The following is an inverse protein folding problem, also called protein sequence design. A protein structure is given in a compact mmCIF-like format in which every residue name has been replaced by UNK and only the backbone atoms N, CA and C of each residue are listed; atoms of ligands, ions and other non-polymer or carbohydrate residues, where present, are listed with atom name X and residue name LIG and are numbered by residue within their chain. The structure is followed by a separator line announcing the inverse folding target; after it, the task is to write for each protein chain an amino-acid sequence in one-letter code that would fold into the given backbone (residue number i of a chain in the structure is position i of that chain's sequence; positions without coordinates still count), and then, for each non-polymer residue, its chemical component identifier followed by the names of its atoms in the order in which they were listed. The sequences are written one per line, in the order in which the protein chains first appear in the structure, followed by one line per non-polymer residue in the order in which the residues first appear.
data_IF_402595184202
#
_entry.id   IF_402595184202
#
_cell.length_a   1.000
_cell.length_b   1.000
_cell.length_c   1.000
_cell.angle_alpha   90.00
_cell.angle_beta   90.00
_cell.angle_gamma   90.00
#
_symmetry.space_group_name_H-M   'P 1'
#
loop_
_entity.id
_entity.type
_entity.pdbx_description
1 polymer ?
#
# COMPACT_ATOMS: atom_id res chain seq x y z
N UNK A 1 -21.13 1.92 5.75
CA UNK A 1 -19.87 1.02 5.43
C UNK A 1 -19.09 1.89 4.55
N UNK A 2 -18.21 1.97 4.57
CA UNK A 2 -16.57 1.99 3.91
C UNK A 2 -16.05 0.93 2.70
N UNK A 3 -16.12 1.92 1.67
CA UNK A 3 -15.26 0.77 0.70
C UNK A 3 -14.54 1.50 0.14
N UNK A 4 -13.18 0.93 0.08
CA UNK A 4 -11.92 1.43 -0.73
C UNK A 4 -11.56 0.93 -1.93
N UNK A 5 -11.28 1.36 -2.66
CA UNK A 5 -10.55 0.80 -3.75
C UNK A 5 -9.16 0.85 -4.20
N UNK A 6 -8.92 -0.23 -4.00
CA UNK A 6 -6.75 0.16 -4.75
C UNK A 6 -6.69 -0.41 -6.19
N UNK A 7 -6.17 -0.04 -6.72
CA UNK A 7 -5.80 0.21 -8.18
C UNK A 7 -4.19 -0.37 -8.20
N UNK A 8 -3.83 -1.11 -9.56
CA UNK A 8 -2.17 -1.76 -9.47
C UNK A 8 -2.42 -1.93 -10.83
N UNK A 9 -1.58 -1.84 -11.47
CA UNK A 9 -1.04 -2.24 -12.80
C UNK A 9 0.05 -2.77 -12.92
N UNK A 10 0.42 -3.70 -13.44
CA UNK A 10 2.11 -4.47 -13.34
C UNK A 10 1.86 -4.71 -15.03
N UNK A 11 3.11 -3.68 -15.26
CA UNK A 11 3.90 -3.82 -16.84
C UNK A 11 4.78 -4.84 -16.39
N UNK A 12 4.98 -5.83 -17.76
CA UNK A 12 6.06 -6.88 -17.88
C UNK A 12 6.57 -6.21 -19.40
N UNK A 13 7.72 -6.05 -19.47
CA UNK A 13 8.67 -5.28 -20.53
C UNK A 13 9.58 -6.54 -20.65
N UNK A 14 10.17 -6.34 -22.37
CA UNK A 14 11.41 -7.31 -22.89
C UNK A 14 12.71 -6.25 -22.27
N UNK A 15 13.67 -6.46 -22.59
CA UNK A 15 15.23 -5.61 -22.29
C UNK A 15 14.91 -4.32 -23.14
N UNK A 16 14.49 -4.97 -24.25
CA UNK A 16 14.24 -3.49 -25.40
C UNK A 16 13.17 -3.04 -25.46
N UNK A 17 12.53 -2.67 -24.15
CA UNK A 17 11.06 -1.93 -23.65
C UNK A 17 10.23 -2.31 -24.12
N UNK A 18 10.06 -3.25 -24.68
CA UNK A 18 8.55 -3.58 -26.04
C UNK A 18 8.06 -4.46 -24.53
N UNK A 19 6.71 -3.71 -24.46
CA UNK A 19 5.54 -4.40 -23.29
C UNK A 19 5.28 -5.83 -24.20
N UNK A 20 5.48 -7.05 -23.12
CA UNK A 20 4.82 -7.89 -23.39
C UNK A 20 3.39 -8.29 -22.78
N UNK A 21 3.01 -7.83 -21.61
CA UNK A 21 1.41 -7.35 -20.93
C UNK A 21 1.48 -6.14 -20.06
N UNK A 22 0.57 -6.25 -20.20
CA UNK A 22 -0.05 -5.21 -19.02
C UNK A 22 -1.56 -5.80 -17.97
N UNK A 23 -1.20 -5.14 -16.93
CA UNK A 23 -2.16 -6.37 -16.00
C UNK A 23 -3.06 -5.22 -15.33
N UNK A 24 -3.79 -4.76 -15.36
CA UNK A 24 -4.80 -4.09 -14.13
C UNK A 24 -5.52 -4.75 -13.06
N UNK A 25 -5.60 -4.68 -12.10
CA UNK A 25 -6.08 -5.47 -11.21
C UNK A 25 -6.92 -4.11 -10.11
N UNK A 26 -8.09 -3.91 -9.51
CA UNK A 26 -8.48 -3.29 -8.40
C UNK A 26 -9.06 -4.29 -7.37
N UNK A 27 -9.11 -4.24 -6.34
CA UNK A 27 -8.61 -4.60 -4.84
C UNK A 27 -9.45 -3.69 -4.40
N UNK A 28 -11.18 -4.60 -3.73
CA UNK A 28 -11.67 -3.55 -3.10
C UNK A 28 -12.28 -4.41 -1.76
N UNK A 29 -11.76 -3.41 -1.15
CA UNK A 29 -11.85 -3.74 0.65
C UNK A 29 -13.33 -2.87 1.30
N UNK A 30 -14.32 -3.85 2.32
CA UNK A 30 -15.62 -3.41 2.89
C UNK A 30 -15.24 -3.34 4.05
N UNK A 31 -15.41 -1.68 4.65
CA UNK A 31 -14.99 -1.60 6.33
C UNK A 31 -16.34 -1.21 7.02
N UNK A 32 -16.56 -1.73 8.07
CA UNK A 32 -17.83 -1.09 9.10
C UNK A 32 -17.28 -0.63 9.79
N UNK A 33 -17.31 0.57 9.64
CA UNK A 33 -17.03 1.77 10.65
C UNK A 33 -18.21 1.79 11.98
N UNK A 34 -17.38 1.71 12.81
CA UNK A 34 -18.93 1.00 14.67
C UNK A 34 -18.83 3.04 15.26
N UNK A 35 -19.99 3.33 15.08
CA UNK A 35 -20.47 4.82 15.38
C UNK A 35 -20.19 5.12 16.36
N UNK A 36 -19.55 4.30 17.64
CA UNK A 36 -19.14 4.91 19.08
C UNK A 36 -17.87 5.12 19.23
N UNK A 37 -17.35 5.62 18.08
CA UNK A 37 -15.77 6.33 18.11
C UNK A 37 -16.28 7.93 17.41
N UNK A 38 -15.53 8.80 18.13
CA UNK A 38 -16.00 9.77 17.67
C UNK A 38 -15.33 10.67 16.75
N UNK A 39 -14.55 9.81 15.30
CA UNK A 39 -13.76 9.51 15.02
C UNK A 39 -14.42 10.46 13.52
N UNK A 40 -13.05 11.42 13.40
CA UNK A 40 -13.73 12.60 12.46
C UNK A 40 -13.62 12.26 10.96
N UNK A 41 -13.71 12.20 10.00
CA UNK A 41 -13.73 11.63 8.68
C UNK A 41 -12.31 11.84 8.42
N UNK A 42 -11.56 13.11 8.85
CA UNK A 42 -9.98 13.20 8.75
C UNK A 42 -9.34 12.00 9.13
N UNK A 43 -9.74 11.49 10.21
CA UNK A 43 -9.06 10.30 10.83
C UNK A 43 -9.60 8.92 10.72
N UNK A 44 -10.67 8.67 9.62
CA UNK A 44 -11.01 7.68 9.02
C UNK A 44 -9.97 7.88 7.62
N UNK A 45 -10.05 8.95 6.67
CA UNK A 45 -9.06 9.20 5.75
C UNK A 45 -7.62 8.78 5.69
N UNK A 46 -6.86 9.55 7.16
CA UNK A 46 -5.46 9.01 7.12
C UNK A 46 -5.40 7.81 7.59
N UNK A 47 -6.09 7.17 8.09
CA UNK A 47 -6.14 5.48 8.43
C UNK A 47 -6.39 4.69 7.26
N UNK A 48 -6.71 4.30 6.34
CA UNK A 48 -7.75 4.26 4.94
C UNK A 48 -6.05 4.85 4.17
N UNK A 49 -5.44 5.95 3.97
CA UNK A 49 -4.29 6.26 3.56
C UNK A 49 -3.01 5.28 4.08
N UNK A 50 -3.22 4.92 5.68
CA UNK A 50 -1.75 4.83 6.06
C UNK A 50 -1.93 2.78 6.03
N UNK A 51 -3.34 2.37 6.26
CA UNK A 51 -2.93 1.00 7.01
C UNK A 51 -3.59 -0.11 5.32
N UNK A 52 -5.00 0.72 4.75
CA UNK A 52 -5.80 -0.29 3.97
C UNK A 52 -4.44 -1.09 2.99
N UNK A 53 -3.85 -0.01 1.77
CA UNK A 53 -2.84 -0.37 1.45
C UNK A 53 -2.26 -1.93 2.06
N UNK A 54 -1.77 -1.56 3.23
CA UNK A 54 -1.14 -2.86 3.97
C UNK A 54 -1.99 -4.38 3.94
N UNK A 55 -2.80 -3.52 4.62
CA UNK A 55 -4.27 -5.14 4.49
C UNK A 55 -3.60 -5.36 3.26
N UNK A 56 -4.30 -5.43 2.03
CA UNK A 56 -4.58 -5.59 0.78
C UNK A 56 -3.65 -6.32 0.08
N UNK A 57 -1.97 -5.92 0.70
CA UNK A 57 -1.01 -6.03 -0.14
C UNK A 57 -0.90 -7.84 -0.54
N UNK A 58 -0.73 -8.58 0.28
CA UNK A 58 -0.78 -9.87 0.39
C UNK A 58 -1.52 -10.62 -0.55
N UNK A 59 -3.05 -10.13 -0.92
CA UNK A 59 -3.47 -10.09 -2.05
C UNK A 59 -3.47 -10.05 -3.54
N UNK A 60 -3.15 -8.37 -3.57
CA UNK A 60 -2.39 -8.22 -4.33
C UNK A 60 -1.08 -8.69 -5.29
N UNK A 61 0.01 -9.47 -4.10
CA UNK A 61 1.07 -10.31 -4.72
C UNK A 61 0.98 -11.09 -4.75
N UNK A 62 -0.23 -11.98 -4.12
CA UNK A 62 -0.66 -13.57 -4.56
C UNK A 62 -1.42 -13.15 -6.10
N UNK A 63 -2.24 -12.38 -6.28
CA UNK A 63 -3.02 -12.15 -7.54
C UNK A 63 -1.83 -12.15 -8.89
N UNK A 64 -0.89 -10.97 -8.40
CA UNK A 64 0.20 -11.17 -9.86
C UNK A 64 0.78 -12.33 -10.08
N UNK A 65 1.31 -13.47 -8.69
CA UNK A 65 1.91 -14.25 -8.99
C UNK A 65 0.81 -15.24 -9.54
N UNK A 66 -0.17 -15.38 -9.32
CA UNK A 66 -1.20 -16.28 -10.08
C UNK A 66 -1.68 -16.33 -11.86
N UNK A 67 -1.68 -14.70 -11.79
CA UNK A 67 -1.69 -14.21 -12.77
C UNK A 67 -0.93 -14.19 -14.15
N UNK A 68 0.41 -13.99 -13.54
CA UNK A 68 1.51 -14.20 -14.64
C UNK A 68 2.03 -15.20 -15.00
N UNK A 69 1.47 -16.23 -14.25
CA UNK A 69 1.70 -17.68 -13.63
C UNK A 69 0.38 -18.62 -14.68
N UNK A 70 -0.72 -17.87 -15.06
CA UNK A 70 -2.03 -18.32 -15.78
C UNK A 70 -1.85 -17.41 -17.15
N UNK A 71 -0.77 -16.67 -17.87
CA UNK A 71 -0.42 -16.11 -18.37
C UNK A 71 0.43 -16.87 -19.19
N UNK A 72 1.14 -17.82 -18.95
CA UNK A 72 2.67 -18.38 -19.07
C UNK A 72 3.79 -18.05 -18.71
N UNK A 73 3.73 -16.69 -18.00
CA UNK A 73 4.64 -16.10 -17.52
C UNK A 73 5.64 -16.58 -16.61
N UNK A 74 6.84 -15.90 -16.58
CA UNK A 74 7.37 -16.56 -15.18
C UNK A 74 6.87 -15.67 -13.93
N UNK A 75 6.87 -16.71 -13.06
CA UNK A 75 5.68 -16.35 -11.83
C UNK A 75 6.13 -14.64 -11.30
N UNK A 76 5.46 -13.60 -11.44
CA UNK A 76 6.33 -12.39 -10.68
C UNK A 76 5.26 -12.18 -9.22
N UNK A 77 6.82 -12.20 -8.43
CA UNK A 77 6.41 -12.39 -6.58
C UNK A 77 6.65 -10.71 -6.70
N UNK A 78 5.81 -9.70 -5.93
CA UNK A 78 6.78 -8.61 -5.64
C UNK A 78 7.05 -8.72 -4.28
N UNK A 79 7.91 -7.87 -3.84
CA UNK A 79 8.75 -7.65 -3.07
C UNK A 79 8.10 -7.92 -1.48
N UNK A 80 8.30 -7.88 -0.13
CA UNK A 80 7.50 -7.76 0.80
C UNK A 80 7.39 -5.64 1.01
N UNK A 81 6.18 -4.99 1.50
CA UNK A 81 6.37 -3.79 1.37
C UNK A 81 6.44 -3.76 3.10
N UNK A 82 7.45 -3.06 3.27
CA UNK A 82 8.15 -2.55 5.01
C UNK A 82 7.40 -1.18 4.62
N UNK A 83 7.25 -1.51 6.50
CA UNK A 83 6.28 -0.23 6.72
C UNK A 83 7.65 0.08 8.05
N UNK A 84 7.92 1.90 7.70
CA UNK A 84 8.79 2.74 8.27
C UNK A 84 7.99 3.28 9.47
N UNK A 85 8.16 2.36 10.38
CA UNK A 85 6.92 2.81 11.87
C UNK A 85 8.01 3.90 12.40
N UNK A 86 8.64 4.81 11.76
CA UNK A 86 8.94 6.06 12.54
C UNK A 86 7.89 6.91 13.77
N UNK A 87 7.50 6.42 14.94
CA UNK A 87 7.22 7.63 15.29
C UNK A 87 7.32 9.02 14.92
N UNK A 88 6.38 9.89 14.95
CA UNK A 88 6.31 11.07 14.66
C UNK A 88 6.85 12.26 15.82
N UNK A 89 7.07 11.52 16.97
CA UNK A 89 7.87 11.83 18.30
C UNK A 89 9.49 11.71 18.24
N UNK A 90 10.10 11.16 17.41
CA UNK A 90 11.23 11.48 17.55
C UNK A 90 11.76 12.34 16.76
N UNK A 91 11.05 13.26 15.99
CA UNK A 91 11.39 14.32 15.20
C UNK A 91 11.61 16.38 16.31
N UNK A 92 11.18 15.43 17.60
CA UNK A 92 11.62 16.64 18.18
C UNK A 92 12.18 16.31 19.33
N UNK A 93 12.98 15.58 18.99
CA UNK A 93 14.44 14.97 20.82
C UNK A 93 15.21 15.72 20.12
N UNK A 94 15.62 16.07 18.64
CA UNK A 94 16.76 16.82 18.46
C UNK A 94 17.33 17.65 18.21
N UNK A 95 16.54 18.92 19.62
CA UNK A 95 17.13 20.11 19.32
C UNK A 95 18.33 20.08 20.10
N UNK A 96 19.43 20.44 19.74
CA UNK A 96 20.63 20.45 20.54
C UNK A 96 20.71 21.79 21.41
N UNK A 97 20.37 21.28 22.98
CA UNK A 97 20.58 22.52 23.43
C UNK A 97 21.77 22.98 23.88
N UNK A 98 22.03 23.86 23.74
CA UNK A 98 23.97 24.41 24.03
C UNK A 98 23.90 25.27 23.05
N UNK A 99 24.76 27.30 23.05
CA UNK A 99 24.81 27.94 24.48
C UNK A 99 25.01 29.11 24.20
N UNK A 100 24.43 30.09 24.61
CA UNK A 100 24.91 31.55 24.83
C UNK A 100 26.59 31.55 25.26
N UNK A 101 27.15 32.26 24.55
CA UNK A 101 28.07 32.70 25.10
C UNK A 101 28.14 34.18 23.81
#
# INVERSE_FOLDING_TARGET
MLLVRVEHTLSCRTQGETEIVSITAAHIAAFRVIEDLDTTRGAVSAWIDANVYFQLYPYVRQFFTEMTTMLGLPPVTLDYLHRDLRSPTDAEASQPTGAIS
#
